data_IF_964151592955
#
_entry.id   IF_964151592955
#
_cell.length_a   1.000
_cell.length_b   1.000
_cell.length_c   1.000
_cell.angle_alpha   90.00
_cell.angle_beta   90.00
_cell.angle_gamma   90.00
#
_symmetry.space_group_name_H-M   'P 1'
#
loop_
_entity.id
_entity.type
_entity.pdbx_description
1 polymer ?
#
# COMPACT_ATOMS: atom_id res chain seq x y z
N UNK A 1 1.88 18.86 -4.17
CA UNK A 1 2.51 18.04 -3.55
C UNK A 1 2.85 16.84 -4.35
N UNK A 2 4.26 16.29 -3.98
CA UNK A 2 4.45 14.68 -4.31
C UNK A 2 4.42 13.95 -3.17
N UNK A 3 4.26 12.97 -3.77
CA UNK A 3 3.72 11.69 -2.60
C UNK A 3 5.92 11.46 -2.14
N UNK A 4 6.15 11.64 -2.62
CA UNK A 4 7.85 11.42 -2.51
C UNK A 4 8.31 11.97 -0.97
N UNK A 5 8.82 10.92 -0.54
CA UNK A 5 9.11 10.53 1.14
C UNK A 5 9.15 9.17 1.42
N UNK A 6 9.84 9.12 2.76
CA UNK A 6 9.33 8.06 3.47
C UNK A 6 8.57 8.42 4.24
N UNK A 7 7.58 7.13 5.04
CA UNK A 7 6.97 7.10 6.02
C UNK A 7 6.73 6.04 6.62
N UNK A 8 7.02 6.43 7.66
CA UNK A 8 7.09 5.00 9.08
C UNK A 8 5.17 4.71 9.36
N UNK A 9 5.62 3.70 9.22
CA UNK A 9 3.93 2.93 9.81
C UNK A 9 3.48 3.45 10.93
N UNK A 10 2.42 4.42 11.37
CA UNK A 10 2.01 4.91 12.91
C UNK A 10 0.80 3.58 12.92
N UNK A 11 -0.02 2.94 12.40
CA UNK A 11 -1.14 2.20 12.89
C UNK A 11 -1.49 1.85 11.61
N UNK A 12 -2.55 0.74 11.68
CA UNK A 12 -3.14 -0.27 10.97
C UNK A 12 -4.16 -1.07 11.29
N UNK A 13 -5.39 -1.22 11.13
CA UNK A 13 -7.01 -1.53 11.54
C UNK A 13 -7.31 -2.60 10.44
N UNK A 14 -7.56 -3.48 10.80
CA UNK A 14 -7.99 -5.00 9.79
C UNK A 14 -6.80 -5.06 9.23
N UNK A 15 -5.54 -5.50 10.11
CA UNK A 15 -4.58 -6.40 9.42
C UNK A 15 -4.88 -7.71 8.81
N UNK A 16 -5.19 -7.69 10.40
CA UNK A 16 -5.12 -9.66 10.53
C UNK A 16 -6.22 -10.52 9.48
N UNK A 17 -7.20 -10.03 9.90
CA UNK A 17 -8.36 -10.18 9.06
C UNK A 17 -8.33 -10.02 7.77
N UNK A 18 -7.74 -9.12 6.85
CA UNK A 18 -7.45 -8.69 5.98
C UNK A 18 -6.39 -9.89 5.25
N UNK A 19 -5.62 -10.08 6.22
CA UNK A 19 -4.04 -10.81 5.55
C UNK A 19 -4.36 -12.38 5.57
N UNK A 20 -5.29 -12.89 6.35
CA UNK A 20 -5.95 -14.11 6.16
C UNK A 20 -6.81 -14.18 4.79
N UNK A 21 -7.38 -13.64 4.64
CA UNK A 21 -8.45 -13.58 3.41
C UNK A 21 -7.34 -13.09 2.15
N UNK A 22 -6.59 -12.40 2.14
CA UNK A 22 -5.55 -12.73 1.13
C UNK A 22 -4.57 -14.24 1.27
N UNK A 23 -5.22 -14.73 2.21
CA UNK A 23 -3.96 -16.47 2.56
C UNK A 23 -2.88 -15.94 2.63
N UNK A 24 -2.70 -15.22 3.53
CA UNK A 24 -0.89 -15.26 4.28
C UNK A 24 -1.30 -16.30 5.31
N UNK A 25 -0.04 -16.73 5.27
CA UNK A 25 0.12 -18.18 6.68
C UNK A 25 0.41 -17.08 7.61
N UNK A 26 -0.09 -16.95 9.06
CA UNK A 26 -0.49 -16.99 10.43
C UNK A 26 0.49 -16.03 10.93
N UNK A 27 1.89 -17.12 10.82
CA UNK A 27 3.01 -16.47 11.50
C UNK A 27 3.89 -15.24 10.03
N UNK A 28 3.16 -14.88 9.11
CA UNK A 28 3.36 -13.78 8.20
C UNK A 28 2.97 -12.70 8.66
N UNK A 29 1.33 -12.76 9.47
CA UNK A 29 0.41 -11.74 9.63
C UNK A 29 0.88 -11.65 10.95
N UNK A 30 1.36 -12.35 12.24
CA UNK A 30 2.24 -12.09 13.30
C UNK A 30 3.36 -11.40 13.18
N UNK A 31 3.81 -11.72 12.17
CA UNK A 31 5.22 -11.13 11.76
C UNK A 31 5.03 -9.43 11.55
N UNK A 32 4.68 -9.32 10.65
CA UNK A 32 3.99 -8.07 10.01
C UNK A 32 3.05 -7.22 10.91
N UNK A 33 1.99 -7.65 12.08
CA UNK A 33 1.77 -6.50 12.70
C UNK A 33 2.47 -6.09 13.42
N UNK A 34 3.27 -6.95 13.88
CA UNK A 34 4.28 -5.66 15.35
C UNK A 34 5.45 -5.26 14.43
N UNK A 35 6.12 -5.32 13.14
CA UNK A 35 7.02 -4.37 12.48
C UNK A 35 6.71 -3.88 11.82
N UNK A 36 7.33 -2.03 12.87
CA UNK A 36 6.92 -0.81 12.42
C UNK A 36 7.77 -0.66 10.41
N UNK A 37 6.83 -0.97 9.39
CA UNK A 37 7.66 -0.90 8.22
C UNK A 37 7.49 0.75 7.47
N UNK A 38 8.57 1.08 7.04
CA UNK A 38 9.02 2.08 6.33
C UNK A 38 8.78 1.85 4.53
N UNK A 39 7.59 2.89 4.68
CA UNK A 39 7.62 2.80 3.02
C UNK A 39 8.21 4.41 2.52
N UNK A 40 8.95 3.55 1.69
CA UNK A 40 9.75 4.85 0.21
C UNK A 40 8.92 4.98 -0.65
N UNK A 41 8.76 6.61 -1.00
CA UNK A 41 7.47 6.32 -2.19
C UNK A 41 8.33 7.60 -2.87
N UNK A 42 8.41 7.49 -4.35
CA UNK A 42 9.20 8.20 -5.28
C UNK A 42 8.21 8.51 -6.53
N UNK A 43 8.21 9.41 -7.15
CA UNK A 43 7.03 9.84 -7.72
C UNK A 43 7.59 10.63 -8.52
N UNK A 44 7.49 10.26 -10.26
CA UNK A 44 8.55 10.93 -11.31
C UNK A 44 7.55 11.06 -12.13
N UNK A 45 7.28 12.03 -12.47
CA UNK A 45 5.79 12.50 -12.87
C UNK A 45 4.57 11.31 -13.18
N UNK A 46 4.51 10.61 -13.44
CA UNK A 46 3.42 9.70 -13.52
C UNK A 46 3.87 8.13 -13.40
N UNK A 47 4.91 8.27 -13.18
CA UNK A 47 5.94 6.69 -12.54
C UNK A 47 6.04 6.69 -10.83
N UNK A 48 5.77 6.12 -10.38
CA UNK A 48 5.41 5.39 -8.59
C UNK A 48 6.40 4.07 -8.57
N UNK A 49 7.58 4.93 -7.89
CA UNK A 49 7.89 3.85 -7.02
C UNK A 49 7.64 3.51 -5.30
N UNK A 50 7.51 2.36 -5.54
CA UNK A 50 6.97 2.28 -3.32
C UNK A 50 7.94 1.06 -3.10
N UNK A 51 8.92 1.12 -2.47
CA UNK A 51 9.53 0.77 -1.45
C UNK A 51 9.37 0.11 0.11
N UNK A 52 8.99 -0.88 0.28
CA UNK A 52 8.14 -1.08 1.87
C UNK A 52 9.48 -2.05 2.13
N UNK A 53 9.71 -1.72 3.43
CA UNK A 53 10.46 -2.28 4.10
C UNK A 53 10.26 -2.56 5.36
N UNK A 54 10.10 -3.91 5.86
CA UNK A 54 9.54 -4.49 6.98
C UNK A 54 10.29 -5.98 7.88
N UNK A 55 11.53 -4.80 8.88
CA UNK A 55 12.08 -5.31 9.77
C UNK A 55 13.30 -6.05 8.29
N UNK A 56 13.07 -7.49 7.98
CA UNK A 56 14.08 -8.24 7.25
C UNK A 56 13.95 -8.20 5.96
N UNK A 57 12.20 -7.81 5.19
CA UNK A 57 12.11 -7.90 4.20
C UNK A 57 11.64 -6.68 3.26
N UNK A 58 12.18 -6.50 2.13
CA UNK A 58 12.06 -5.07 1.51
C UNK A 58 11.36 -5.57 0.04
N UNK A 59 10.16 -5.34 -0.01
CA UNK A 59 9.19 -4.84 -1.58
C UNK A 59 9.62 -3.81 -2.05
N UNK A 60 9.39 -4.13 -3.29
CA UNK A 60 9.79 -2.89 -4.45
C UNK A 60 8.25 -3.15 -5.09
N UNK A 61 7.18 -1.99 -5.63
CA UNK A 61 6.88 -2.27 -6.31
C UNK A 61 6.71 -1.06 -7.13
N UNK A 62 6.52 -0.71 -8.62
CA UNK A 62 6.57 0.02 -9.39
C UNK A 62 5.37 0.14 -10.39
N UNK A 63 4.38 1.22 -10.76
CA UNK A 63 3.47 1.31 -11.45
C UNK A 63 3.46 3.16 -11.72
N UNK A 64 2.91 3.09 -13.14
CA UNK A 64 2.73 4.27 -13.93
C UNK A 64 0.89 4.78 -13.67
N UNK A 65 1.07 5.96 -13.41
CA UNK A 65 -0.64 6.21 -13.04
C UNK A 65 -1.21 6.59 -14.66
N UNK A 66 -2.81 5.58 -14.82
CA UNK A 66 -3.50 5.13 -15.94
C UNK A 66 -2.67 4.35 -16.62
N UNK A 67 -1.61 3.62 -16.06
CA UNK A 67 -1.83 2.52 -17.26
C UNK A 67 -1.69 1.13 -16.24
N UNK A 68 -1.67 0.19 -16.90
CA UNK A 68 -1.52 -1.24 -16.25
C UNK A 68 -0.35 -1.64 -16.04
N UNK A 69 -0.04 -1.40 -14.10
CA UNK A 69 0.92 -2.56 -13.87
C UNK A 69 0.79 -3.46 -12.84
N UNK A 70 2.09 -4.00 -13.07
CA UNK A 70 2.12 -5.33 -11.28
C UNK A 70 2.44 -4.75 -10.51
N UNK A 71 1.46 -5.07 -9.63
CA UNK A 71 1.63 -4.59 -7.82
C UNK A 71 1.88 -6.11 -7.24
N UNK A 72 3.23 -6.28 -7.11
CA UNK A 72 3.25 -7.30 -5.98
C UNK A 72 2.70 -6.85 -4.90
N UNK A 73 1.31 -8.27 -3.73
CA UNK A 73 0.66 -7.64 -2.94
C UNK A 73 2.06 -8.41 -1.79
N UNK A 74 1.49 -7.81 -0.67
CA UNK A 74 2.32 -8.45 0.65
C UNK A 74 2.30 -10.41 0.51
N UNK A 75 1.30 -11.21 -0.10
CA UNK A 75 1.38 -12.32 0.28
C UNK A 75 2.28 -12.55 -1.29
N UNK A 76 2.85 -11.79 -1.61
CA UNK A 76 3.87 -12.33 -3.13
C UNK A 76 3.01 -12.59 -4.05
N UNK A 77 1.80 -12.28 -4.22
CA UNK A 77 0.51 -12.49 -5.00
C UNK A 77 1.34 -11.26 -6.14
N UNK A 78 1.23 -11.32 -7.83
CA UNK A 78 1.14 -10.44 -8.73
C UNK A 78 -0.28 -9.99 -8.68
N UNK A 79 -0.48 -8.86 -8.66
CA UNK A 79 -1.80 -8.46 -9.49
C UNK A 79 -1.83 -7.38 -10.76
N UNK A 80 -2.48 -7.47 -11.66
CA UNK A 80 -2.65 -6.15 -12.68
C UNK A 80 -3.73 -5.22 -12.04
N UNK A 81 -2.95 -3.99 -11.87
CA UNK A 81 -3.94 -2.89 -11.01
C UNK A 81 -3.73 -1.58 -12.25
N UNK A 82 -4.41 -0.80 -12.18
CA UNK A 82 -4.75 0.55 -12.62
C UNK A 82 -4.58 1.51 -11.71
N UNK A 83 -3.44 2.21 -11.31
CA UNK A 83 -3.68 3.55 -10.62
C UNK A 83 -4.18 4.67 -10.82
N UNK A 84 -5.11 4.87 -10.45
CA UNK A 84 -5.29 6.68 -11.18
C UNK A 84 -5.31 7.46 -9.96
N UNK A 85 -4.98 8.72 -10.16
CA UNK A 85 -4.97 10.07 -9.50
C UNK A 85 -5.82 10.60 -9.38
N UNK A 86 -6.50 10.71 -8.23
CA UNK A 86 -7.77 12.06 -8.81
C UNK A 86 -7.14 12.96 -7.28
N UNK A 87 -7.82 14.19 -8.08
CA UNK A 87 -7.49 15.64 -7.64
C UNK A 87 -5.57 15.27 -7.24
N UNK A 88 -5.11 15.78 -6.43
CA UNK A 88 -3.90 16.14 -6.27
C UNK A 88 -2.88 15.55 -5.09
N UNK A 89 -4.12 14.30 -4.49
CA UNK A 89 -3.23 13.85 -3.44
C UNK A 89 -3.71 12.72 -2.88
N UNK A 90 -5.00 12.23 -4.06
CA UNK A 90 -5.64 10.85 -3.38
C UNK A 90 -5.38 9.96 -4.96
N UNK A 91 -4.69 8.70 -4.73
CA UNK A 91 -4.55 7.51 -5.54
C UNK A 91 -5.90 6.51 -5.26
N UNK A 92 -6.15 6.46 -6.18
CA UNK A 92 -7.09 5.16 -6.69
C UNK A 92 -6.76 4.22 -7.49
N UNK A 93 -6.94 2.73 -6.89
CA UNK A 93 -6.84 1.69 -8.03
C UNK A 93 -7.91 0.31 -7.70
N UNK A 94 -7.92 0.18 -8.44
CA UNK A 94 -9.60 -1.10 -8.38
C UNK A 94 -9.00 -2.16 -9.37
N UNK A 95 -9.30 -3.44 -8.43
CA UNK A 95 -8.40 -4.37 -9.57
C UNK A 95 -9.53 -5.61 -9.22
N UNK A 96 -10.00 -6.30 -9.95
CA UNK A 96 -10.96 -7.80 -9.22
C UNK A 96 -11.90 -7.71 -8.52
N UNK A 97 -12.76 -6.32 -8.20
CA UNK A 97 -13.42 -6.69 -7.37
C UNK A 97 -13.15 -5.87 -5.97
N UNK A 98 -11.51 -5.34 -5.53
CA UNK A 98 -10.86 -5.10 -4.66
C UNK A 98 -10.55 -3.57 -5.11
N UNK A 99 -10.49 -2.61 -3.97
CA UNK A 99 -10.73 -0.90 -4.23
C UNK A 99 -9.43 -0.68 -3.05
N UNK A 100 -8.07 -0.34 -3.77
CA UNK A 100 -7.00 0.60 -3.03
C UNK A 100 -7.25 2.06 -3.48
N UNK A 101 -6.94 2.99 -2.27
CA UNK A 101 -6.99 4.15 -2.09
C UNK A 101 -6.24 4.67 -1.08
N UNK A 102 -5.11 5.37 -1.47
CA UNK A 102 -4.16 5.85 -0.95
C UNK A 102 -4.28 7.48 -0.85
N UNK A 103 -4.50 8.38 0.39
CA UNK A 103 -5.10 9.39 -0.11
C UNK A 103 -3.42 9.84 1.69
N UNK A 104 -2.69 11.26 0.45
CA UNK A 104 -1.74 12.07 0.62
C UNK A 104 -2.36 13.39 1.58
N UNK A 105 -1.94 13.50 3.18
CA UNK A 105 -2.76 14.46 4.05
C UNK A 105 -1.40 14.96 4.87
N UNK A 106 -0.72 15.92 4.36
CA UNK A 106 0.53 17.17 4.71
C UNK A 106 1.24 15.29 4.63
N UNK A 107 1.94 15.51 5.92
CA UNK A 107 2.74 14.31 6.17
C UNK A 107 2.52 12.91 5.79
N UNK A 108 0.90 13.06 6.19
CA UNK A 108 0.53 11.54 6.45
C UNK A 108 -0.37 10.89 5.43
N UNK A 109 0.09 9.13 5.12
CA UNK A 109 -0.40 8.83 4.37
C UNK A 109 -1.49 7.77 4.94
N UNK A 110 -2.63 7.75 4.33
CA UNK A 110 -3.70 6.96 4.85
C UNK A 110 -4.02 6.02 3.59
N UNK A 111 -3.02 4.45 3.37
CA UNK A 111 -3.87 3.69 2.50
C UNK A 111 -4.98 2.80 3.39
N UNK A 112 -5.89 2.25 2.38
CA UNK A 112 -7.47 1.90 2.52
C UNK A 112 -7.44 0.99 1.46
N UNK A 113 -7.87 -0.53 1.94
CA UNK A 113 -7.65 -1.18 1.12
C UNK A 113 -9.28 -2.24 1.27
N UNK A 114 -10.24 -2.25 0.40
CA UNK A 114 -11.39 -3.15 0.75
C UNK A 114 -11.22 -4.20 -0.24
N UNK A 115 -11.91 -5.23 0.00
CA UNK A 115 -12.25 -6.48 -0.30
C UNK A 115 -13.83 -6.92 0.08
N UNK A 116 -14.10 -7.30 -0.67
CA UNK A 116 -15.68 -7.52 -0.44
C UNK A 116 -16.19 -6.57 0.91
N UNK A 117 -16.51 -7.63 2.10
CA UNK A 117 -17.25 -6.94 3.32
C UNK A 117 -15.56 -6.06 4.28
N UNK A 118 -14.83 -7.07 3.88
CA UNK A 118 -13.37 -6.42 4.74
C UNK A 118 -12.39 -5.21 4.05
N UNK A 119 -12.33 -4.76 5.25
CA UNK A 119 -11.94 -3.35 4.90
C UNK A 119 -10.69 -3.05 5.78
N UNK A 120 -9.37 -3.17 5.16
CA UNK A 120 -7.78 -2.84 5.73
C UNK A 120 -7.45 -0.96 5.53
N UNK A 121 -6.76 -0.62 6.75
CA UNK A 121 -6.69 0.87 6.89
C UNK A 121 -5.32 0.70 7.79
N UNK A 122 -4.59 1.83 6.68
CA UNK A 122 -3.13 1.92 7.25
C UNK A 122 -2.73 3.62 7.48
N UNK A 123 -2.09 3.77 8.13
CA UNK A 123 -2.10 5.49 8.17
C UNK A 123 -0.05 5.17 8.87
N UNK A 124 0.23 5.42 8.01
CA UNK A 124 2.09 6.34 7.81
C UNK A 124 2.11 7.61 7.67
N UNK A 125 3.27 7.85 8.62
CA UNK A 125 3.32 9.26 8.66
C UNK A 125 4.32 9.57 8.31
N UNK A 126 5.04 10.67 7.37
CA UNK A 126 6.58 11.18 7.09
C UNK A 126 7.13 10.91 8.25
N UNK A 127 8.84 10.55 7.88
CA UNK A 127 9.56 10.49 9.08
C UNK A 127 11.44 11.90 8.02
#
# INVERSE_FOLDING_TARGET
MSFTGKYELQSQENFEPFMKALGLPEDQIQKGKDIKSISEIVQDGKKFKVTVTAGTKVMKNEFTIGEESELEMLNGEKVKAVVQMEGNNKLVTQVKGMKSVTELNGDTITHTMTLGDLTFKRVSKRI
#
